data_IF_509343393624
#
_entry.id   IF_509343393624
#
_cell.length_a   1.000
_cell.length_b   1.000
_cell.length_c   1.000
_cell.angle_alpha   90.00
_cell.angle_beta   90.00
_cell.angle_gamma   90.00
#
_symmetry.space_group_name_H-M   'P 1'
#
loop_
_entity.id
_entity.type
_entity.pdbx_description
1 polymer ?
#
# COMPACT_ATOMS: atom_id res chain seq x y z
N UNK A 1 26.16 13.63 7.64
CA UNK A 1 25.53 14.00 7.19
C UNK A 1 24.01 14.16 7.45
N UNK A 2 23.61 15.04 8.22
CA UNK A 2 21.96 14.73 8.90
C UNK A 2 21.03 14.93 7.81
N UNK A 3 20.12 13.72 7.22
CA UNK A 3 19.35 14.35 6.89
C UNK A 3 18.10 14.59 7.56
N UNK A 4 17.61 16.23 6.74
CA UNK A 4 16.28 16.86 7.40
C UNK A 4 15.38 16.39 6.59
N UNK A 5 14.29 15.52 7.46
CA UNK A 5 12.94 15.65 6.43
C UNK A 5 11.87 16.72 6.72
N UNK A 6 11.86 17.05 5.62
CA UNK A 6 11.11 18.20 4.92
C UNK A 6 9.54 17.41 4.30
N UNK A 7 8.24 17.69 4.84
CA UNK A 7 7.38 16.83 4.38
C UNK A 7 7.01 18.57 3.53
N UNK A 8 6.91 17.96 2.16
CA UNK A 8 5.88 19.08 1.25
C UNK A 8 4.65 19.04 0.84
N UNK A 9 3.72 19.42 1.90
CA UNK A 9 1.98 19.94 1.75
C UNK A 9 2.09 20.64 0.60
N UNK A 10 0.61 20.85 -0.28
CA UNK A 10 0.06 22.11 -1.02
C UNK A 10 0.87 23.36 -0.99
N UNK A 11 0.66 23.43 0.62
CA UNK A 11 0.82 24.62 0.96
C UNK A 11 1.78 24.87 1.83
N UNK A 12 3.14 24.13 1.82
CA UNK A 12 4.30 24.61 2.15
C UNK A 12 5.31 23.91 2.97
N UNK A 13 6.29 23.91 3.17
CA UNK A 13 7.69 22.84 3.61
C UNK A 13 6.91 22.96 5.21
N UNK A 14 6.72 21.56 5.93
CA UNK A 14 6.55 21.65 7.62
C UNK A 14 7.89 20.62 7.58
N UNK A 15 8.59 21.27 8.79
CA UNK A 15 9.79 20.77 9.59
C UNK A 15 9.42 19.53 10.33
N UNK A 16 10.24 18.41 10.51
CA UNK A 16 9.58 17.51 11.46
C UNK A 16 10.77 16.49 12.35
N UNK A 17 11.26 17.32 13.50
CA UNK A 17 12.36 16.76 13.98
C UNK A 17 12.17 15.40 15.05
N UNK A 18 10.70 15.06 14.70
CA UNK A 18 10.35 13.72 15.49
C UNK A 18 10.96 12.87 14.81
N UNK A 19 10.60 12.80 13.21
CA UNK A 19 11.07 11.82 11.70
C UNK A 19 12.79 11.92 12.48
N UNK A 20 13.37 12.61 12.90
CA UNK A 20 15.03 12.49 13.28
C UNK A 20 15.36 10.70 13.78
N UNK A 21 16.06 9.92 12.64
CA UNK A 21 16.06 8.29 13.42
C UNK A 21 14.86 7.86 13.17
N UNK A 22 13.67 8.05 12.53
CA UNK A 22 12.67 7.31 12.05
C UNK A 22 12.94 6.82 10.85
N UNK A 23 11.74 5.45 10.56
CA UNK A 23 11.62 5.16 9.07
C UNK A 23 10.00 5.25 9.19
N UNK A 24 9.44 5.88 8.03
CA UNK A 24 8.71 6.64 7.51
C UNK A 24 7.92 4.97 7.18
N UNK A 25 6.76 4.32 7.86
CA UNK A 25 6.71 2.90 7.05
C UNK A 25 5.08 3.44 6.12
N UNK A 26 4.52 4.67 6.55
CA UNK A 26 3.02 4.80 5.45
C UNK A 26 2.59 6.45 5.47
N UNK A 27 2.44 6.89 4.26
CA UNK A 27 1.41 8.08 4.51
C UNK A 27 -0.26 7.87 4.19
N UNK A 28 -1.51 7.74 5.88
CA UNK A 28 -2.49 7.78 5.46
C UNK A 28 -2.74 8.26 4.47
N UNK A 29 -4.54 8.28 3.94
CA UNK A 29 -5.06 9.07 2.94
C UNK A 29 -5.45 10.42 4.01
N UNK A 30 -5.32 10.56 5.19
CA UNK A 30 -5.74 11.56 6.06
C UNK A 30 -4.63 12.35 6.07
N UNK A 31 -3.17 11.95 5.93
CA UNK A 31 -2.38 13.11 5.76
C UNK A 31 -1.25 12.29 6.90
N UNK A 32 -1.23 11.45 7.72
CA UNK A 32 -1.17 10.76 8.93
C UNK A 32 0.14 9.89 8.31
N UNK A 33 1.47 10.39 9.17
CA UNK A 33 2.68 9.37 9.11
C UNK A 33 2.69 8.38 10.00
N UNK A 34 2.52 6.71 9.27
CA UNK A 34 2.77 6.16 10.66
C UNK A 34 4.19 5.94 10.43
N UNK A 35 5.21 6.02 11.39
CA UNK A 35 6.42 6.01 11.62
C UNK A 35 6.90 4.61 12.54
N UNK A 36 8.14 4.44 12.85
CA UNK A 36 8.76 3.00 12.91
C UNK A 36 9.92 3.85 13.62
N UNK A 37 10.40 3.60 15.21
CA UNK A 37 11.93 3.82 15.68
C UNK A 37 12.62 2.52 15.10
N UNK A 38 13.43 2.69 13.94
CA UNK A 38 14.11 1.42 13.40
C UNK A 38 15.69 2.25 14.18
N UNK A 39 16.82 1.30 13.92
CA UNK A 39 16.86 -0.08 14.46
C UNK A 39 17.03 0.12 15.84
N UNK A 40 16.67 0.99 16.52
CA UNK A 40 16.75 1.23 18.12
C UNK A 40 15.52 -0.03 18.89
N UNK A 41 14.62 0.10 18.23
CA UNK A 41 13.08 -0.52 18.93
C UNK A 41 12.37 -1.10 17.96
N UNK A 42 11.05 -1.71 17.81
CA UNK A 42 10.21 -2.04 16.80
C UNK A 42 9.10 -1.35 17.14
N UNK A 43 9.13 0.13 18.30
CA UNK A 43 7.95 0.85 18.61
C UNK A 43 7.13 1.28 17.31
N UNK A 44 6.16 1.47 16.78
CA UNK A 44 5.13 1.79 15.66
C UNK A 44 4.96 3.35 16.86
N UNK A 45 4.00 4.29 15.67
CA UNK A 45 3.74 5.65 16.04
C UNK A 45 2.70 5.78 15.07
N UNK A 46 1.82 6.87 15.30
CA UNK A 46 0.89 7.66 14.23
C UNK A 46 1.42 8.90 14.53
N UNK A 47 2.09 10.09 13.57
CA UNK A 47 2.14 11.22 13.61
C UNK A 47 1.09 12.05 13.05
N UNK A 48 0.99 12.98 13.31
CA UNK A 48 -0.27 14.00 12.91
C UNK A 48 1.31 15.03 12.20
N UNK A 49 1.34 15.44 11.27
CA UNK A 49 2.61 16.51 10.93
C UNK A 49 2.32 18.04 11.20
N UNK A 50 1.03 18.20 11.12
CA UNK A 50 0.46 19.62 11.55
C UNK A 50 0.56 19.32 12.96
N UNK A 51 -0.28 18.95 13.90
CA UNK A 51 0.04 19.27 15.05
C UNK A 51 1.12 18.79 16.11
N UNK A 52 1.95 17.80 14.93
CA UNK A 52 3.20 17.06 16.09
C UNK A 52 2.60 16.36 17.00
N UNK A 53 1.47 15.62 17.07
CA UNK A 53 1.41 14.65 18.10
C UNK A 53 1.60 13.39 17.33
N UNK A 54 1.93 12.57 19.03
CA UNK A 54 2.56 11.15 18.35
C UNK A 54 1.60 10.23 19.29
N UNK A 55 0.82 9.13 18.25
CA UNK A 55 -0.22 8.25 18.96
C UNK A 55 0.73 6.97 19.10
N UNK A 56 0.74 5.96 20.05
CA UNK A 56 1.75 4.70 20.16
C UNK A 56 0.58 3.88 20.03
N UNK A 57 0.90 2.56 18.85
CA UNK A 57 0.22 1.79 18.21
C UNK A 57 1.19 0.53 18.90
N UNK A 58 0.61 -0.75 18.54
CA UNK A 58 1.40 -1.96 18.99
C UNK A 58 2.53 -2.02 18.26
N UNK A 59 3.61 -2.59 18.50
CA UNK A 59 5.25 -2.67 18.09
C UNK A 59 4.85 -3.66 16.97
N UNK A 60 6.01 -3.35 15.78
CA UNK A 60 5.70 -4.23 14.51
C UNK A 60 6.17 -5.50 14.43
N UNK A 61 6.76 -5.64 15.53
CA UNK A 61 6.85 -7.15 15.90
C UNK A 61 5.84 -7.68 16.16
N UNK A 62 4.68 -7.36 17.01
CA UNK A 62 3.66 -7.87 17.30
C UNK A 62 2.62 -8.14 16.02
N UNK A 63 3.03 -7.52 15.24
CA UNK A 63 2.57 -7.71 13.46
C UNK A 63 3.41 -9.41 12.83
N UNK A 64 4.39 -8.79 12.78
CA UNK A 64 5.57 -10.01 11.89
C UNK A 64 5.92 -11.23 12.61
N UNK A 65 5.59 -10.98 14.13
CA UNK A 65 5.72 -12.57 14.63
C UNK A 65 4.68 -12.91 14.82
N UNK A 66 3.57 -12.88 14.35
CA UNK A 66 2.21 -14.23 14.16
C UNK A 66 2.63 -14.59 13.39
N UNK A 67 3.48 -14.77 12.29
CA UNK A 67 3.73 -15.75 11.30
C UNK A 67 5.22 -16.50 11.32
N UNK A 68 6.16 -16.10 13.02
CA UNK A 68 7.43 -16.81 13.29
C UNK A 68 8.30 -15.98 12.09
N UNK A 69 8.22 -14.97 11.46
CA UNK A 69 9.07 -13.65 10.34
C UNK A 69 9.98 -13.06 11.40
N UNK A 70 10.13 -13.24 12.29
CA UNK A 70 10.80 -12.71 13.37
C UNK A 70 12.70 -12.00 12.90
N UNK A 71 13.12 -13.04 11.99
CA UNK A 71 13.99 -13.25 11.22
C UNK A 71 13.80 -11.78 10.22
N UNK A 72 12.99 -11.57 9.69
CA UNK A 72 12.80 -10.60 8.57
C UNK A 72 13.08 -9.11 8.69
N UNK A 73 12.53 -8.82 10.01
CA UNK A 73 13.13 -7.99 10.69
C UNK A 73 14.16 -7.62 10.81
N UNK A 74 14.96 -8.14 11.02
CA UNK A 74 16.77 -8.29 11.18
C UNK A 74 17.81 -8.24 9.60
N UNK A 75 17.18 -8.87 8.93
CA UNK A 75 17.28 -8.36 7.43
C UNK A 75 17.82 -7.63 6.89
N UNK A 76 18.71 -7.58 6.07
CA UNK A 76 19.02 -6.06 5.12
C UNK A 76 17.76 -6.06 3.99
N UNK A 77 16.76 -7.17 3.66
CA UNK A 77 15.52 -7.18 3.64
C UNK A 77 14.89 -6.33 3.88
N UNK A 78 14.50 -6.15 5.54
CA UNK A 78 13.72 -4.67 6.17
C UNK A 78 13.77 -3.46 5.86
N UNK A 79 15.41 -2.92 5.74
CA UNK A 79 16.30 -1.37 5.13
C UNK A 79 15.70 -1.41 3.56
N UNK A 80 15.19 -2.50 3.06
CA UNK A 80 15.03 -1.91 1.40
C UNK A 80 13.39 -2.68 0.90
N UNK A 81 12.92 -3.17 1.74
CA UNK A 81 11.56 -3.67 1.49
C UNK A 81 9.95 -3.79 1.73
N UNK A 82 10.13 -2.62 3.26
CA UNK A 82 8.63 -2.09 3.41
C UNK A 82 8.60 -0.46 3.93
N UNK A 83 8.41 0.31 2.75
CA UNK A 83 7.37 1.18 3.49
C UNK A 83 5.82 0.42 3.21
N UNK A 84 4.87 0.29 4.18
CA UNK A 84 3.56 -0.39 3.99
C UNK A 84 2.91 0.50 2.40
N UNK A 85 2.83 -0.65 1.49
CA UNK A 85 2.23 -0.54 0.20
C UNK A 85 0.48 0.45 0.79
N UNK A 86 -0.12 0.25 1.49
CA UNK A 86 -1.19 1.12 1.93
C UNK A 86 -1.16 0.80 3.29
N UNK A 87 -1.93 2.17 3.44
CA UNK A 87 -2.51 2.75 4.82
C UNK A 87 -3.31 3.61 4.79
N UNK A 88 -4.32 3.46 5.99
CA UNK A 88 -5.35 4.49 6.57
C UNK A 88 -5.54 4.39 7.80
N UNK A 89 -6.71 5.39 8.10
CA UNK A 89 -7.13 5.64 9.09
C UNK A 89 -8.94 5.28 8.85
N UNK A 90 -9.64 3.79 9.38
CA UNK A 90 -11.03 3.84 9.39
C UNK A 90 -11.87 4.25 9.53
N UNK A 91 -12.90 4.65 9.57
CA UNK A 91 -14.38 5.42 9.44
C UNK A 91 -14.50 5.71 11.03
N UNK A 92 -14.14 4.99 11.92
CA UNK A 92 -14.30 4.83 13.27
C UNK A 92 -12.75 5.72 13.84
N UNK A 93 -12.61 6.90 13.34
CA UNK A 93 -11.06 7.38 13.22
C UNK A 93 -10.10 7.60 14.06
N UNK A 94 -10.18 5.86 14.14
CA UNK A 94 -8.83 5.33 15.19
C UNK A 94 -8.41 4.30 14.76
N UNK A 95 -8.91 3.25 14.06
CA UNK A 95 -8.45 2.00 13.81
C UNK A 95 -7.35 2.59 12.45
N UNK A 96 -6.32 2.17 12.77
CA UNK A 96 -5.05 2.40 11.79
C UNK A 96 -4.69 1.15 11.12
N UNK A 97 -4.61 0.99 9.60
CA UNK A 97 -4.59 -0.03 8.88
C UNK A 97 -3.19 0.11 8.29
N UNK A 98 -2.48 -1.26 8.45
CA UNK A 98 -1.48 -1.00 7.31
C UNK A 98 -1.35 -2.68 6.70
N UNK A 99 -0.87 -2.03 4.98
CA UNK A 99 -1.00 -3.61 4.30
C UNK A 99 0.50 -3.54 3.96
N UNK A 100 1.04 -4.83 4.18
CA UNK A 100 2.59 -5.53 3.61
C UNK A 100 2.37 -5.99 2.70
N UNK A 101 2.16 -5.39 1.45
CA UNK A 101 2.08 -6.35 0.26
C UNK A 101 2.48 -8.04 -0.07
N UNK A 102 4.29 -7.53 0.19
CA UNK A 102 4.96 -8.90 0.39
C UNK A 102 4.95 -9.82 0.98
N UNK A 103 4.37 -9.59 2.38
CA UNK A 103 3.81 -10.81 3.98
C UNK A 103 2.57 -10.66 3.83
N UNK A 104 1.88 -10.51 2.43
CA UNK A 104 0.92 -10.82 2.33
C UNK A 104 -0.88 -10.52 3.69
N UNK A 105 -0.10 -9.49 4.24
CA UNK A 105 -0.95 -9.81 5.13
C UNK A 105 -1.28 -7.97 5.88
N UNK A 106 -2.46 -7.69 6.19
CA UNK A 106 -3.06 -6.49 6.52
C UNK A 106 -3.03 -6.59 8.21
N UNK A 107 -2.60 -5.44 8.57
CA UNK A 107 -2.75 -5.17 10.56
C UNK A 107 -3.33 -4.23 10.75
N UNK A 108 -4.48 -4.48 11.62
CA UNK A 108 -5.52 -3.58 12.31
C UNK A 108 -5.16 -3.35 13.34
N UNK A 109 -5.07 -2.02 13.82
CA UNK A 109 -4.72 -1.68 15.81
C UNK A 109 -5.84 -0.15 16.03
N UNK A 110 -5.86 -0.06 16.92
CA UNK A 110 -6.12 0.97 17.56
C UNK A 110 -4.98 1.84 18.45
N UNK A 111 -5.03 3.14 18.87
CA UNK A 111 -4.53 3.57 20.03
C UNK A 111 -4.65 2.81 21.45
N UNK A 112 -3.05 1.97 21.82
CA UNK A 112 -3.71 1.76 23.35
C UNK A 112 -4.13 -0.09 22.89
N UNK A 113 -4.09 -0.15 21.67
CA UNK A 113 -4.07 -1.91 21.61
C UNK A 113 -2.75 -2.40 22.00
N UNK A 114 -2.66 -3.77 22.51
CA UNK A 114 -1.56 -4.71 23.03
C UNK A 114 -1.02 -5.05 21.63
N UNK A 115 -2.00 -5.35 20.53
CA UNK A 115 -1.20 -6.09 19.60
C UNK A 115 -2.15 -5.92 18.07
N UNK A 116 -1.95 -6.29 17.40
CA UNK A 116 -2.60 -6.03 15.93
C UNK A 116 -3.69 -7.25 16.14
N UNK A 117 -4.46 -6.96 15.01
CA UNK A 117 -5.14 -8.02 14.21
C UNK A 117 -4.65 -7.85 12.59
N UNK A 118 -4.74 -9.12 12.79
CA UNK A 118 -3.58 -9.67 11.54
C UNK A 118 -4.51 -10.45 10.59
N UNK A 119 -4.92 -9.66 9.50
CA UNK A 119 -5.78 -10.45 8.03
C UNK A 119 -4.59 -11.17 7.25
N UNK A 120 -4.67 -12.22 6.86
CA UNK A 120 -4.24 -12.52 5.71
C UNK A 120 -4.93 -12.39 4.47
N UNK A 121 -4.38 -12.33 2.82
CA UNK A 121 -4.75 -11.94 1.57
C UNK A 121 -4.15 -12.79 0.65
N UNK A 122 -4.45 -13.83 -0.29
CA UNK A 122 -3.96 -14.83 -1.05
C UNK A 122 -3.42 -13.89 -2.28
N UNK A 123 -2.67 -14.00 -3.12
CA UNK A 123 -2.10 -13.40 -4.18
C UNK A 123 -2.86 -11.80 -4.52
N UNK A 124 -1.87 -11.05 -3.64
CA UNK A 124 -2.26 -9.72 -3.96
C UNK A 124 -1.28 -9.07 -5.16
N UNK A 125 -2.59 -8.26 -5.73
CA UNK A 125 -1.73 -6.93 -6.76
C UNK A 125 -1.03 -5.99 -6.15
N UNK A 126 0.21 -6.00 -6.52
CA UNK A 126 1.43 -4.82 -6.19
C UNK A 126 0.88 -3.64 -6.51
N UNK A 127 0.50 -2.67 -5.35
CA UNK A 127 0.46 -1.00 -5.75
C UNK A 127 -1.09 -0.70 -5.72
N UNK A 128 -2.12 -1.69 -5.23
CA UNK A 128 -3.27 -1.69 -5.22
C UNK A 128 -4.15 -1.68 -4.08
N UNK A 129 -3.99 -0.10 -3.39
CA UNK A 129 -5.01 -0.29 -2.29
C UNK A 129 -5.07 1.32 -1.83
N UNK A 130 -6.23 1.32 -1.70
CA UNK A 130 -6.61 2.99 -1.41
C UNK A 130 -7.83 3.25 -0.58
N UNK A 131 -8.03 4.24 -0.23
CA UNK A 131 -8.86 4.72 0.93
C UNK A 131 -10.35 5.47 0.43
N UNK A 132 -11.76 4.88 0.42
CA UNK A 132 -12.40 6.04 0.41
C UNK A 132 -14.03 5.48 1.26
N UNK A 133 -14.22 6.47 1.74
CA UNK A 133 -15.42 7.08 2.44
C UNK A 133 -15.01 6.07 3.78
N UNK A 134 -13.52 6.26 4.00
CA UNK A 134 -13.41 5.49 5.50
C UNK A 134 -13.47 4.16 5.25
N UNK A 135 -12.98 3.28 4.00
CA UNK A 135 -13.19 2.27 3.64
C UNK A 135 -12.04 1.97 3.22
N UNK A 136 -11.12 0.77 4.07
CA UNK A 136 -9.87 0.65 3.38
C UNK A 136 -10.33 -0.66 1.99
N UNK A 137 -9.70 -0.31 0.75
CA UNK A 137 -9.56 -1.11 -0.15
C UNK A 137 -8.04 -1.47 -0.89
N UNK A 138 -8.07 -2.75 -1.16
CA UNK A 138 -7.19 -3.44 -2.18
C UNK A 138 -7.62 -4.28 -2.92
N UNK A 139 -6.18 -5.04 -4.25
CA UNK A 139 -6.63 -5.81 -4.80
C UNK A 139 -6.02 -6.70 -4.98
N UNK A 140 -6.84 -8.07 -5.50
CA UNK A 140 -6.14 -9.34 -5.46
C UNK A 140 -6.31 -9.84 -6.75
N UNK A 141 -5.83 -10.98 -7.20
CA UNK A 141 -6.02 -11.78 -8.88
C UNK A 141 -7.98 -12.21 -8.48
N UNK A 142 -8.33 -12.27 -7.38
CA UNK A 142 -9.71 -12.70 -7.56
C UNK A 142 -10.78 -11.17 -7.27
N UNK A 143 -10.26 -10.09 -7.67
CA UNK A 143 -11.11 -8.91 -7.08
C UNK A 143 -10.30 -7.69 -6.50
N UNK A 144 -11.22 -6.78 -6.70
CA UNK A 144 -11.42 -5.52 -5.57
C UNK A 144 -11.85 -6.34 -4.11
N UNK A 145 -11.05 -6.30 -2.95
CA UNK A 145 -11.16 -6.84 -1.79
C UNK A 145 -11.86 -4.84 -1.10
N UNK A 146 -12.67 -5.25 -0.03
CA UNK A 146 -12.90 -4.62 1.12
C UNK A 146 -12.88 -4.86 2.79
N UNK A 147 -12.06 -4.16 3.22
CA UNK A 147 -12.04 -4.40 4.80
C UNK A 147 -13.03 -4.30 5.41
N UNK A 148 -13.84 -5.21 5.81
CA UNK A 148 -14.54 -5.28 6.94
C UNK A 148 -14.45 -5.21 8.97
N UNK A 149 -14.80 -4.68 9.43
CA UNK A 149 -13.88 -4.70 10.58
C UNK A 149 -14.62 -5.39 11.88
N UNK A 150 -16.20 -5.47 11.42
CA UNK A 150 -16.78 -6.43 12.33
C UNK A 150 -17.64 -7.70 11.86
N UNK A 151 -17.19 -8.74 11.59
CA UNK A 151 -16.00 -9.65 12.27
C UNK A 151 -14.74 -9.05 11.07
N UNK A 152 -13.19 -8.47 11.53
CA UNK A 152 -12.27 -8.06 11.35
C UNK A 152 -12.06 -9.25 9.98
N UNK A 153 -12.39 -9.31 8.68
CA UNK A 153 -12.68 -9.73 7.42
C UNK A 153 -12.33 -9.13 5.73
N UNK A 154 -11.33 -9.34 5.02
CA UNK A 154 -11.84 -8.90 3.71
C UNK A 154 -12.73 -9.58 2.85
N UNK A 155 -13.51 -8.52 2.03
CA UNK A 155 -14.74 -9.17 1.44
C UNK A 155 -14.39 -8.87 -0.52
N UNK A 156 -14.87 -9.65 -0.97
CA UNK A 156 -15.25 -9.30 -2.47
C UNK A 156 -15.74 -7.86 -2.76
N UNK A 157 -15.32 -7.02 -3.09
CA UNK A 157 -16.19 -5.86 -3.56
C UNK A 157 -16.58 -5.58 -4.79
N UNK A 158 -15.89 -5.85 -5.68
CA UNK A 158 -16.17 -6.45 -7.26
C UNK A 158 -14.83 -7.60 -7.91
N UNK A 159 -15.50 -8.03 -8.60
CA UNK A 159 -14.33 -8.78 -9.57
C UNK A 159 -13.77 -8.17 -10.35
N UNK A 160 -12.78 -8.22 -11.08
CA UNK A 160 -11.96 -7.96 -11.75
C UNK A 160 -12.91 -7.76 -13.20
N UNK A 161 -13.32 -7.17 -14.26
CA UNK A 161 -13.80 -7.55 -15.33
C UNK A 161 -12.64 -8.10 -16.56
N UNK A 162 -11.41 -8.03 -16.37
CA UNK A 162 -10.70 -8.60 -16.69
C UNK A 162 -9.17 -9.67 -16.12
N UNK A 163 -8.90 -11.01 -16.87
CA UNK A 163 -7.29 -11.63 -15.44
C UNK A 163 -6.68 -10.59 -15.93
N UNK A 164 -6.08 -10.28 -14.65
CA UNK A 164 -4.64 -9.58 -14.15
C UNK A 164 -3.67 -10.77 -14.38
N UNK A 165 -2.29 -10.47 -14.91
CA UNK A 165 -1.08 -10.68 -14.75
C UNK A 165 -0.56 -10.32 -13.58
N UNK A 166 -0.13 -10.98 -12.25
CA UNK A 166 0.77 -10.23 -11.41
C UNK A 166 2.12 -10.02 -11.84
N UNK A 167 2.28 -10.86 -12.99
CA UNK A 167 4.21 -10.25 -13.31
C UNK A 167 4.44 -9.85 -14.21
N UNK A 168 3.36 -9.11 -15.32
CA UNK A 168 3.70 -8.35 -16.35
C UNK A 168 3.01 -7.14 -16.34
N UNK A 169 1.32 -6.95 -15.81
CA UNK A 169 0.53 -5.79 -15.39
C UNK A 169 0.93 -5.29 -13.99
N UNK A 170 0.49 -3.90 -14.13
CA UNK A 170 0.51 -2.99 -13.23
C UNK A 170 -1.01 -2.60 -12.89
N UNK A 171 -1.39 -2.60 -11.71
CA UNK A 171 -2.81 -2.32 -11.13
C UNK A 171 -2.86 -1.13 -9.85
N UNK A 172 -3.62 -0.33 -9.69
CA UNK A 172 -3.34 0.88 -9.21
C UNK A 172 -4.94 0.94 -8.90
N UNK A 173 -4.87 1.16 -7.24
CA UNK A 173 -6.26 2.01 -6.86
C UNK A 173 -6.34 2.94 -6.65
N UNK A 174 -7.06 4.40 -7.00
CA UNK A 174 -7.33 5.25 -6.53
C UNK A 174 -8.27 5.46 -6.08
N UNK A 175 -8.40 6.62 -4.94
CA UNK A 175 -10.08 7.35 -4.69
C UNK A 175 -9.64 8.69 -5.98
N UNK A 176 -10.84 8.97 -6.62
CA UNK A 176 -11.43 10.06 -7.70
C UNK A 176 -12.69 10.01 -6.91
N UNK A 177 -12.80 11.67 -6.49
CA UNK A 177 -14.03 12.46 -6.12
C UNK A 177 -14.77 11.56 -5.28
N UNK A 178 -14.77 10.59 -4.55
CA UNK A 178 -15.29 9.81 -3.84
C UNK A 178 -15.44 8.26 -3.85
N UNK A 179 -15.26 8.27 -5.77
CA UNK A 179 -15.49 6.81 -6.57
C UNK A 179 -14.11 5.77 -7.02
N UNK A 180 -13.89 5.32 -6.79
CA UNK A 180 -12.60 3.98 -6.70
C UNK A 180 -12.36 3.81 -7.74
N UNK A 181 -11.46 4.30 -8.45
CA UNK A 181 -10.70 3.78 -9.57
C UNK A 181 -9.86 2.54 -9.64
N UNK A 182 -10.05 1.77 -10.39
CA UNK A 182 -9.32 0.72 -10.70
C UNK A 182 -8.33 1.16 -12.19
N UNK A 183 -7.00 1.81 -12.07
CA UNK A 183 -6.77 1.30 -13.39
C UNK A 183 -5.79 0.33 -13.39
N UNK A 184 -6.15 -0.83 -14.66
CA UNK A 184 -5.51 -1.84 -15.01
C UNK A 184 -4.31 -1.16 -16.26
N UNK A 185 -3.26 -1.45 -16.08
CA UNK A 185 -2.29 -1.21 -17.19
C UNK A 185 -1.69 -2.44 -17.65
N UNK A 186 -2.03 -3.44 -18.94
CA UNK A 186 -1.44 -4.43 -19.50
C UNK A 186 -0.41 -4.06 -20.20
N UNK A 187 0.66 -4.73 -19.76
CA UNK A 187 1.79 -5.41 -21.10
C UNK A 187 1.20 -6.12 -21.81
N UNK A 188 0.99 -5.01 -23.27
CA UNK A 188 0.93 -5.76 -24.42
C UNK A 188 1.74 -6.09 -25.02
N UNK A 189 2.62 -7.61 -25.44
CA UNK A 189 3.54 -7.70 -26.79
C UNK A 189 2.65 -7.54 -27.74
N UNK A 190 2.67 -6.79 -28.74
CA UNK A 190 1.89 -6.73 -29.93
C UNK A 190 2.90 -7.91 -30.69
N UNK A 191 1.67 -9.22 -30.74
CA UNK A 191 1.68 -10.57 -31.84
C UNK A 191 1.19 -9.98 -33.08
N UNK A 192 2.39 -9.20 -33.71
CA UNK A 192 2.02 -8.91 -35.40
C UNK A 192 2.25 -10.00 -36.08
N UNK A 193 0.86 -11.20 -35.91
CA UNK A 193 0.60 -11.70 -37.07
C UNK A 193 0.53 -11.21 -38.11
N UNK A 194 1.16 -10.61 -38.90
CA UNK A 194 1.02 -10.37 -39.71
C UNK A 194 2.73 -10.26 -40.40
N UNK A 195 2.61 -11.09 -41.74
CA UNK A 195 3.93 -10.57 -42.35
C UNK A 195 5.33 -10.91 -42.50
N UNK A 196 6.29 -11.73 -42.23
CA UNK A 196 7.31 -11.93 -42.08
C UNK A 196 8.68 -11.51 -43.37
N UNK A 197 7.49 -10.84 -44.45
CA UNK A 197 8.19 -10.29 -45.44
C UNK A 197 8.42 -8.49 -45.32
N UNK A 198 8.32 -7.68 -44.43
CA UNK A 198 8.63 -6.46 -44.31
C UNK A 198 9.52 -5.88 -43.26
N UNK A 199 10.26 -7.02 -42.19
CA UNK A 199 10.91 -6.37 -41.52
C UNK A 199 12.47 -6.55 -41.72
N UNK A 200 12.86 -5.80 -43.10
CA UNK A 200 14.04 -4.79 -43.32
C UNK A 200 13.90 -3.48 -43.48
N UNK A 201 12.95 -3.11 -43.15
CA UNK A 201 12.75 -1.84 -43.87
C UNK A 201 12.55 -0.33 -42.79
N UNK A 202 12.07 -0.42 -41.92
CA UNK A 202 11.48 0.35 -40.32
C UNK A 202 11.91 -0.50 -38.93
N UNK A 203 12.83 0.44 -38.41
CA UNK A 203 13.40 0.48 -37.09
C UNK A 203 12.54 1.03 -36.02
N UNK A 204 11.29 -0.10 -35.76
CA UNK A 204 10.55 0.73 -34.44
C UNK A 204 9.66 -0.40 -33.83
N UNK A 205 10.30 -0.75 -32.52
CA UNK A 205 9.81 -1.48 -31.60
C UNK A 205 8.78 -0.88 -30.94
N UNK A 206 7.74 -0.65 -31.16
CA UNK A 206 6.27 0.22 -30.63
C UNK A 206 6.06 -0.93 -29.82
N UNK A 207 6.44 -1.20 -28.16
CA UNK A 207 5.60 -1.58 -27.11
C UNK A 207 4.17 -0.96 -26.74
N UNK A 208 3.03 -1.16 -26.78
CA UNK A 208 2.01 -0.06 -26.32
C UNK A 208 1.26 -0.62 -25.07
N UNK A 209 1.76 -0.07 -24.02
CA UNK A 209 0.64 -0.18 -23.03
C UNK A 209 -0.84 -0.01 -23.04
N UNK A 210 -1.92 -0.51 -22.68
CA UNK A 210 -3.17 -0.26 -23.17
C UNK A 210 -3.39 0.00 -21.08
N UNK A 211 -3.99 0.88 -20.98
CA UNK A 211 -5.09 1.82 -19.68
C UNK A 211 -6.22 1.54 -19.82
N UNK A 212 -6.73 0.58 -18.46
CA UNK A 212 -8.26 0.79 -18.45
C UNK A 212 -8.22 1.34 -17.24
N UNK A 213 -9.58 2.35 -17.08
CA UNK A 213 -9.64 2.68 -16.13
C UNK A 213 -11.00 2.15 -15.83
N UNK A 214 -11.25 1.50 -14.56
CA UNK A 214 -12.67 0.85 -13.85
C UNK A 214 -13.24 1.84 -12.39
N UNK A 215 -14.47 2.67 -12.89
CA UNK A 215 -15.06 2.95 -11.46
C UNK A 215 -15.58 1.93 -11.22
N UNK A 216 -15.82 2.09 -9.48
CA UNK A 216 -16.59 1.05 -8.64
C UNK A 216 -17.01 2.27 -7.50
N UNK A 217 -18.31 1.81 -6.89
CA UNK A 217 -18.83 2.69 -6.40
C UNK A 217 -19.54 4.15 -6.69
#
# INVERSE_FOLDING_TARGET
MEARWILVLAGGRVHLPELHNQEVLALTSEGLLVVLDWPRSTEVRLLNPLTRHLTQLPPLTALVSHQGNDGLLFTAAFDTHFPAWGSGVLSDDSTVVLSFNRLNILGMAKPGDGHWTVLKFRNPLRTASSMVAGRFYCATIDGVMVLEDQPPRLELAARLPMPVSPMADTVHLMNSAGELLLVHRRFSRHHDNNNMANRRALGSNMCGYMATALAFL
#
